data_IF_135251874954
#
_entry.id   IF_135251874954
#
_cell.length_a   1.000
_cell.length_b   1.000
_cell.length_c   1.000
_cell.angle_alpha   90.00
_cell.angle_beta   90.00
_cell.angle_gamma   90.00
#
_symmetry.space_group_name_H-M   'P 1'
#
loop_
_entity.id
_entity.type
_entity.pdbx_description
1 polymer ?
#
# COMPACT_ATOMS: atom_id res chain seq x y z
N UNK A 1 -11.41 -16.24 13.22
CA UNK A 1 -12.69 -17.17 14.04
C UNK A 1 -12.47 -17.20 15.29
N UNK A 2 -13.33 -17.00 16.15
CA UNK A 2 -13.48 -17.05 17.95
C UNK A 2 -13.19 -18.95 17.93
N UNK A 3 -12.50 -19.07 18.73
CA UNK A 3 -12.05 -20.34 18.85
C UNK A 3 -12.81 -20.65 21.04
N UNK A 4 -12.87 -21.98 20.52
CA UNK A 4 -13.26 -22.28 22.11
C UNK A 4 -12.55 -22.07 22.98
N UNK A 5 -12.70 -21.20 24.43
CA UNK A 5 -11.82 -21.48 25.48
C UNK A 5 -12.00 -22.49 26.08
N UNK A 6 -10.50 -22.70 25.75
CA UNK A 6 -10.28 -23.55 26.16
C UNK A 6 -9.08 -23.72 27.93
N UNK A 7 -9.26 -24.28 28.78
CA UNK A 7 -8.01 -24.19 30.04
C UNK A 7 -6.31 -24.51 28.97
N UNK A 8 -5.52 -23.52 29.76
CA UNK A 8 -3.98 -23.35 29.28
C UNK A 8 -3.51 -24.40 29.91
N UNK A 9 -3.62 -25.07 30.76
CA UNK A 9 -3.12 -26.69 31.53
C UNK A 9 -3.71 -27.81 30.55
N UNK A 10 -4.63 -27.45 29.62
CA UNK A 10 -5.44 -28.87 28.83
C UNK A 10 -4.00 -28.72 27.85
N UNK A 11 -4.02 -26.98 27.02
CA UNK A 11 -3.29 -26.83 25.77
C UNK A 11 -2.09 -27.24 26.07
N UNK A 12 -1.41 -27.53 27.50
CA UNK A 12 0.18 -27.85 27.81
C UNK A 12 -0.05 -28.85 27.77
N UNK A 13 -0.71 -29.74 28.23
CA UNK A 13 -0.96 -31.20 28.32
C UNK A 13 -0.75 -31.96 27.13
N UNK A 14 -1.76 -31.37 26.10
CA UNK A 14 -1.53 -31.54 24.91
C UNK A 14 -0.25 -31.37 23.80
N UNK A 15 0.45 -30.56 24.10
CA UNK A 15 1.74 -29.81 23.32
C UNK A 15 3.08 -30.49 24.14
N UNK A 16 3.04 -31.18 25.60
CA UNK A 16 4.07 -32.07 25.93
C UNK A 16 4.07 -33.26 25.56
N UNK A 17 2.57 -34.30 25.80
CA UNK A 17 1.72 -35.43 24.65
C UNK A 17 2.77 -35.33 23.59
N UNK A 18 2.35 -34.46 22.69
CA UNK A 18 3.02 -34.47 21.36
C UNK A 18 4.38 -34.75 21.13
N UNK A 19 4.84 -33.61 21.55
CA UNK A 19 6.30 -33.29 21.69
C UNK A 19 7.28 -34.55 22.73
N UNK A 20 6.91 -34.83 23.56
CA UNK A 20 7.30 -36.53 23.91
C UNK A 20 7.10 -37.18 23.69
N UNK A 21 5.94 -38.00 23.34
CA UNK A 21 5.89 -39.19 23.33
C UNK A 21 4.88 -38.96 21.48
N UNK A 22 4.80 -38.26 20.91
CA UNK A 22 4.87 -38.11 19.61
C UNK A 22 3.21 -38.23 19.05
N UNK A 23 2.61 -38.52 20.33
CA UNK A 23 0.64 -38.41 20.51
C UNK A 23 0.31 -37.09 20.81
N UNK A 24 -0.51 -37.14 19.10
CA UNK A 24 -1.49 -36.08 19.23
C UNK A 24 -2.91 -35.97 19.29
N UNK A 25 -3.17 -35.32 20.36
CA UNK A 25 -4.91 -35.66 21.47
C UNK A 25 -5.58 -35.08 20.28
N UNK A 26 -6.94 -35.72 19.83
CA UNK A 26 -8.02 -35.17 19.31
C UNK A 26 -8.65 -34.10 19.24
N UNK A 27 -8.36 -33.74 20.39
CA UNK A 27 -8.72 -32.34 20.87
C UNK A 27 -7.82 -30.89 20.58
N UNK A 28 -6.64 -31.17 19.82
CA UNK A 28 -6.10 -29.91 19.22
C UNK A 28 -6.81 -29.70 17.89
N UNK A 29 -6.36 -28.20 17.94
CA UNK A 29 -7.26 -27.64 16.49
C UNK A 29 -6.44 -28.36 15.34
N UNK A 30 -7.23 -28.66 14.13
CA UNK A 30 -6.58 -29.18 12.95
C UNK A 30 -5.28 -28.77 12.71
N UNK A 31 -5.69 -27.23 12.29
CA UNK A 31 -4.96 -26.25 11.53
C UNK A 31 -3.29 -26.49 12.76
N UNK A 32 -3.09 -26.41 14.08
CA UNK A 32 -2.62 -26.84 15.34
C UNK A 32 -1.75 -28.44 14.84
N UNK A 33 -2.16 -28.80 14.79
CA UNK A 33 -1.93 -30.40 14.65
C UNK A 33 -1.03 -30.47 13.87
N UNK A 34 -1.58 -30.12 12.45
CA UNK A 34 -1.13 -29.71 10.96
C UNK A 34 0.36 -29.35 11.48
N UNK A 35 0.59 -27.51 11.56
CA UNK A 35 1.23 -27.24 12.08
C UNK A 35 2.73 -27.46 13.18
N UNK A 36 2.19 -28.63 13.68
CA UNK A 36 2.94 -29.05 15.00
C UNK A 36 4.18 -30.14 14.25
N UNK A 37 3.12 -30.80 13.63
CA UNK A 37 3.71 -31.81 12.72
C UNK A 37 4.72 -31.28 11.94
N UNK A 38 4.42 -30.55 11.25
CA UNK A 38 5.48 -30.01 10.35
C UNK A 38 6.41 -28.96 11.11
N UNK A 39 6.34 -28.66 12.44
CA UNK A 39 7.37 -27.81 12.65
C UNK A 39 8.19 -29.03 13.58
N UNK A 40 8.01 -30.20 14.08
CA UNK A 40 8.45 -31.33 14.08
C UNK A 40 9.56 -31.93 13.17
N UNK A 41 8.63 -32.37 12.17
CA UNK A 41 9.53 -32.29 10.54
C UNK A 41 10.59 -31.60 10.07
N UNK A 42 10.19 -30.24 10.73
CA UNK A 42 11.45 -29.40 10.33
C UNK A 42 12.58 -28.84 11.18
N UNK A 43 12.68 -30.02 12.26
CA UNK A 43 13.51 -29.83 13.42
C UNK A 43 13.71 -28.51 14.78
N UNK A 44 12.29 -28.09 14.27
CA UNK A 44 11.93 -26.53 15.09
C UNK A 44 12.65 -26.67 15.75
N UNK A 45 13.61 -25.71 16.64
CA UNK A 45 14.12 -25.30 18.06
C UNK A 45 13.17 -25.15 19.10
N UNK A 46 12.93 -25.29 20.38
CA UNK A 46 11.48 -25.54 20.99
C UNK A 46 11.98 -24.21 22.21
N UNK A 47 13.08 -24.02 22.68
CA UNK A 47 13.45 -23.78 23.67
C UNK A 47 13.06 -22.17 23.27
N UNK A 48 13.88 -21.87 22.47
CA UNK A 48 14.02 -20.39 22.47
C UNK A 48 13.31 -19.83 20.68
N UNK A 49 13.29 -18.44 20.43
CA UNK A 49 12.66 -18.19 19.40
C UNK A 49 13.90 -17.77 18.83
N UNK A 50 14.59 -18.55 17.07
CA UNK A 50 15.64 -18.08 16.54
C UNK A 50 15.36 -17.29 15.92
N UNK A 51 16.45 -15.91 15.95
CA UNK A 51 16.49 -14.47 15.45
C UNK A 51 17.58 -14.53 14.52
N UNK A 52 18.02 -15.78 13.94
CA UNK A 52 19.56 -15.58 13.36
C UNK A 52 19.53 -15.96 11.95
N UNK A 53 18.42 -15.57 11.67
CA UNK A 53 17.94 -15.72 9.84
C UNK A 53 17.57 -14.36 9.91
N UNK A 54 18.85 -13.55 9.66
CA UNK A 54 18.21 -11.85 9.97
C UNK A 54 18.88 -11.18 8.24
N UNK A 55 18.12 -10.04 7.84
CA UNK A 55 18.86 -9.20 6.87
C UNK A 55 19.97 -8.52 7.43
N UNK A 56 20.85 -8.40 6.79
CA UNK A 56 21.89 -7.18 7.03
C UNK A 56 21.32 -5.32 7.34
N UNK A 57 21.72 -4.67 8.14
CA UNK A 57 21.34 -3.41 8.06
C UNK A 57 20.66 -3.08 6.72
N UNK A 58 21.68 -2.88 5.82
CA UNK A 58 21.18 -2.11 4.94
C UNK A 58 20.71 -2.64 3.76
N UNK A 59 20.41 -4.13 3.81
CA UNK A 59 19.30 -5.04 2.99
C UNK A 59 17.86 -4.57 3.85
N UNK A 60 17.82 -4.66 5.19
CA UNK A 60 16.85 -4.33 5.41
C UNK A 60 16.26 -3.24 5.67
N UNK A 61 16.89 -1.64 5.43
CA UNK A 61 16.70 -0.83 5.17
C UNK A 61 16.37 -0.38 3.75
N UNK A 62 16.58 -1.18 2.76
CA UNK A 62 16.28 -1.13 1.26
C UNK A 62 14.92 -2.23 1.47
N UNK A 63 14.94 -2.96 2.49
CA UNK A 63 13.36 -3.95 2.25
C UNK A 63 12.42 -2.75 2.95
N UNK A 64 12.37 -2.31 3.59
CA UNK A 64 11.55 -1.23 4.11
C UNK A 64 10.86 -0.27 3.49
N UNK A 65 12.07 0.49 2.77
CA UNK A 65 12.10 1.74 1.44
C UNK A 65 10.98 0.96 1.00
N UNK A 66 10.81 -0.17 0.36
CA UNK A 66 10.01 -0.88 -0.94
C UNK A 66 8.41 -1.20 -0.17
N UNK A 67 8.22 -1.26 1.34
CA UNK A 67 7.44 -1.34 2.05
C UNK A 67 6.76 0.27 2.58
N UNK A 68 6.97 1.14 3.28
CA UNK A 68 7.23 2.40 3.50
C UNK A 68 5.79 2.39 3.54
N UNK A 69 5.42 2.92 2.31
CA UNK A 69 3.32 3.02 2.81
C UNK A 69 2.68 2.30 3.53
N UNK A 70 2.89 1.01 3.37
CA UNK A 70 1.97 0.33 4.39
C UNK A 70 2.47 0.23 5.67
N UNK A 71 4.10 0.81 6.20
CA UNK A 71 4.61 0.73 7.38
C UNK A 71 4.14 2.03 7.88
N UNK A 72 4.19 3.12 7.26
CA UNK A 72 3.53 4.50 7.42
C UNK A 72 2.53 4.65 7.91
N UNK A 73 1.29 3.96 6.60
CA UNK A 73 0.23 3.92 7.38
C UNK A 73 -0.42 2.96 8.24
N UNK A 74 0.18 2.03 9.09
CA UNK A 74 -0.23 1.10 9.84
C UNK A 74 0.09 1.80 11.36
N UNK A 75 1.81 2.42 11.15
CA UNK A 75 2.14 3.30 11.70
C UNK A 75 1.39 4.55 12.70
N UNK A 76 0.43 5.37 11.81
CA UNK A 76 -0.28 5.93 11.84
C UNK A 76 -2.04 5.72 12.48
N UNK A 77 -2.06 4.48 12.04
CA UNK A 77 -3.58 3.68 12.83
C UNK A 77 -2.97 3.63 14.18
N UNK A 78 -1.87 2.40 14.57
CA UNK A 78 -1.14 2.43 15.80
C UNK A 78 -1.03 3.80 16.57
N UNK A 79 -1.14 4.71 16.45
CA UNK A 79 -0.88 5.81 17.31
C UNK A 79 -1.83 6.62 18.14
N UNK A 80 -3.28 6.38 16.74
CA UNK A 80 -4.50 6.59 17.15
C UNK A 80 -5.03 5.96 18.26
N UNK A 81 -4.09 4.52 18.59
CA UNK A 81 -4.83 3.35 19.63
C UNK A 81 -4.11 3.20 20.51
N UNK A 82 -2.85 4.23 21.04
CA UNK A 82 -1.09 3.50 21.75
C UNK A 82 -1.63 3.30 23.10
N UNK A 83 -2.40 4.12 23.51
CA UNK A 83 -2.84 4.08 25.16
C UNK A 83 -3.21 2.60 25.06
N UNK A 84 -4.48 1.57 24.57
CA UNK A 84 -4.57 0.90 24.36
C UNK A 84 -4.06 -0.31 24.38
N UNK A 85 -3.41 -0.04 23.48
CA UNK A 85 -2.02 -0.98 23.20
C UNK A 85 -1.25 -1.12 24.50
N UNK A 86 -0.75 0.01 24.69
CA UNK A 86 -0.13 -0.01 26.47
C UNK A 86 -0.69 -0.37 27.61
N UNK A 87 -1.72 0.19 27.85
CA UNK A 87 -2.85 -0.81 29.17
C UNK A 87 -3.26 -2.60 29.24
N UNK A 88 -3.36 -3.11 27.67
CA UNK A 88 -3.54 -4.39 27.54
C UNK A 88 -2.36 -4.94 27.15
N UNK A 89 -0.84 -4.42 27.15
CA UNK A 89 0.15 -4.87 26.61
C UNK A 89 0.16 -5.71 25.21
N UNK A 90 -0.54 -4.90 24.53
CA UNK A 90 -0.43 -5.61 23.00
C UNK A 90 0.77 -4.87 21.88
N UNK A 91 1.41 -5.93 21.34
CA UNK A 91 2.41 -5.48 20.42
C UNK A 91 1.70 -5.62 18.84
N UNK A 92 1.86 -4.94 18.16
CA UNK A 92 1.37 -4.79 16.41
C UNK A 92 2.83 -5.39 15.74
N UNK A 93 2.54 -6.16 15.01
CA UNK A 93 3.73 -6.55 13.96
C UNK A 93 3.16 -6.30 12.59
N UNK A 94 3.93 -5.81 11.75
CA UNK A 94 3.60 -6.30 10.08
C UNK A 94 4.76 -6.58 9.92
N UNK A 95 3.91 -8.10 8.89
CA UNK A 95 5.03 -8.98 8.11
C UNK A 95 4.80 -8.98 6.83
N UNK A 96 6.02 -9.39 6.51
CA UNK A 96 5.83 -9.34 4.25
C UNK A 96 5.51 -10.79 4.18
N UNK A 97 5.05 -10.83 2.80
CA UNK A 97 5.02 -12.65 2.61
C UNK A 97 5.83 -13.56 2.78
N UNK A 98 7.13 -13.06 2.58
CA UNK A 98 8.15 -13.98 2.70
C UNK A 98 8.44 -14.03 4.46
N UNK A 99 7.40 -14.08 5.22
CA UNK A 99 7.18 -13.85 6.88
C UNK A 99 8.34 -12.95 7.39
N UNK A 100 8.89 -12.16 6.85
CA UNK A 100 9.97 -10.87 7.13
C UNK A 100 9.07 -10.11 8.51
N UNK A 101 9.50 -9.92 9.31
CA UNK A 101 9.27 -8.70 10.30
C UNK A 101 9.47 -7.11 9.75
N UNK A 102 8.32 -6.84 9.35
CA UNK A 102 9.37 -5.20 8.52
C UNK A 102 9.11 -4.11 10.04
N UNK A 103 8.12 -4.27 10.47
CA UNK A 103 7.95 -3.49 11.54
C UNK A 103 7.21 -3.64 12.75
N UNK A 104 7.53 -2.93 14.09
CA UNK A 104 6.62 -3.29 15.58
C UNK A 104 6.81 -1.89 15.69
N UNK A 105 5.18 -2.26 16.28
CA UNK A 105 4.50 -1.06 16.86
C UNK A 105 4.18 -0.73 18.45
N UNK A 106 5.39 -1.45 19.13
CA UNK A 106 5.11 -1.28 20.15
C UNK A 106 6.23 -1.51 21.49
N UNK A 107 6.04 -1.33 22.46
CA UNK A 107 6.61 -1.73 23.76
C UNK A 107 7.12 -3.25 23.47
N UNK A 108 8.70 -3.16 24.40
CA UNK A 108 9.62 -4.44 23.75
C UNK A 108 9.09 -6.10 24.41
N UNK A 109 9.09 -6.18 23.14
CA UNK A 109 8.50 -7.89 22.49
C UNK A 109 9.68 -8.66 23.23
N UNK A 110 9.06 -9.88 24.20
CA UNK A 110 9.93 -10.98 24.80
C UNK A 110 10.90 -10.59 24.80
N UNK A 111 11.16 -9.37 25.90
CA UNK A 111 12.35 -8.55 26.61
C UNK A 111 13.57 -8.56 25.19
N UNK A 112 12.94 -8.21 24.13
CA UNK A 112 13.63 -7.77 22.90
C UNK A 112 13.45 -6.27 22.59
N UNK A 113 13.86 -5.53 22.29
CA UNK A 113 13.76 -4.35 21.84
C UNK A 113 13.24 -4.16 19.68
N UNK A 114 12.39 -3.54 19.47
CA UNK A 114 11.98 -3.72 18.31
C UNK A 114 12.95 -3.54 17.82
N UNK A 115 13.92 -2.95 17.54
CA UNK A 115 15.07 -3.38 16.55
C UNK A 115 15.82 -4.87 16.43
N UNK A 116 15.43 -5.65 17.72
CA UNK A 116 15.58 -6.95 17.49
C UNK A 116 14.80 -8.31 16.75
N UNK A 117 13.66 -7.44 16.67
CA UNK A 117 12.74 -8.73 15.99
C UNK A 117 12.62 -7.90 14.71
N UNK A 118 12.86 -6.80 14.54
CA UNK A 118 12.88 -5.87 12.82
C UNK A 118 13.90 -6.60 11.95
N UNK A 119 13.12 -7.33 10.92
CA UNK A 119 14.52 -8.02 9.83
C UNK A 119 14.15 -9.22 10.06
N UNK A 120 13.67 -10.09 10.98
CA UNK A 120 14.26 -11.44 11.55
C UNK A 120 12.92 -12.05 11.00
N UNK A 121 13.12 -13.38 10.16
CA UNK A 121 12.26 -14.07 9.62
C UNK A 121 11.67 -14.78 10.56
N UNK A 122 10.10 -14.75 10.68
CA UNK A 122 8.99 -15.63 11.41
C UNK A 122 8.30 -17.05 11.05
N UNK A 123 8.77 -17.28 9.57
CA UNK A 123 8.31 -18.15 9.32
C UNK A 123 8.03 -19.58 10.00
N UNK A 124 7.53 -20.78 9.71
CA UNK A 124 7.38 -22.17 10.29
C UNK A 124 8.69 -22.95 10.30
N UNK A 125 10.03 -22.56 9.17
CA UNK A 125 11.16 -22.85 9.48
C UNK A 125 12.03 -22.24 10.47
N UNK A 126 11.54 -21.03 11.08
CA UNK A 126 12.50 -20.53 12.03
C UNK A 126 12.08 -20.58 13.10
N UNK A 127 10.32 -20.34 13.56
CA UNK A 127 9.73 -20.46 14.76
C UNK A 127 8.53 -21.41 15.16
N UNK A 128 8.39 -22.13 14.08
CA UNK A 128 7.39 -23.07 13.97
C UNK A 128 5.77 -22.82 13.91
N UNK A 129 5.16 -23.27 14.74
CA UNK A 129 3.99 -23.38 15.30
C UNK A 129 4.02 -22.21 15.73
N UNK A 130 3.12 -20.97 15.30
CA UNK A 130 2.94 -19.52 15.58
C UNK A 130 0.95 -19.20 14.87
N UNK A 131 0.59 -17.72 15.12
CA UNK A 131 -0.15 -17.37 14.56
C UNK A 131 0.03 -17.35 13.48
N UNK A 132 1.02 -16.71 13.20
CA UNK A 132 1.88 -16.11 11.82
C UNK A 132 1.55 -17.25 10.67
N UNK A 133 2.31 -18.64 11.57
CA UNK A 133 2.90 -19.85 10.29
C UNK A 133 1.08 -20.45 9.48
N UNK A 134 0.32 -20.62 11.04
CA UNK A 134 -1.08 -20.83 10.59
C UNK A 134 -1.75 -20.04 9.86
N UNK A 135 -1.83 -19.09 10.12
CA UNK A 135 -2.49 -17.75 9.63
C UNK A 135 -2.06 -17.51 7.58
N UNK A 136 -1.40 -18.00 7.48
CA UNK A 136 -0.04 -17.31 6.40
C UNK A 136 -0.55 -18.82 5.63
N UNK A 137 -0.45 -20.32 6.39
CA UNK A 137 -0.53 -21.33 5.18
C UNK A 137 -2.20 -21.52 4.93
N UNK A 138 -3.25 -21.04 5.86
CA UNK A 138 -4.40 -21.55 5.46
C UNK A 138 -5.25 -19.64 5.50
N UNK A 139 -4.06 -19.06 4.90
CA UNK A 139 -5.10 -17.54 4.14
C UNK A 139 -5.95 -16.91 5.46
N UNK A 140 -6.13 -17.46 5.95
CA UNK A 140 -7.13 -16.95 7.21
C UNK A 140 -7.12 -16.61 8.16
N UNK A 141 -7.50 -15.27 9.31
CA UNK A 141 -7.24 -15.08 10.49
C UNK A 141 -7.59 -16.03 11.28
N UNK A 142 -6.16 -15.59 12.27
CA UNK A 142 -6.03 -16.66 13.20
C UNK A 142 -5.42 -16.48 14.98
N UNK A 143 -6.50 -16.82 15.94
CA UNK A 143 -6.49 -17.11 16.91
C UNK A 143 -4.88 -18.32 17.63
N UNK A 144 -4.35 -17.61 18.43
CA UNK A 144 -3.07 -19.37 18.82
C UNK A 144 -3.35 -18.77 20.35
N UNK A 145 -3.37 -19.79 21.15
CA UNK A 145 -3.03 -19.56 22.52
C UNK A 145 -1.86 -19.95 22.60
N UNK A 146 -1.06 -19.42 23.48
CA UNK A 146 0.40 -19.98 23.84
C UNK A 146 0.75 -20.91 23.68
N UNK A 147 0.02 -21.82 24.68
CA UNK A 147 0.08 -23.41 24.50
C UNK A 147 0.55 -23.81 23.49
N UNK A 148 -0.13 -23.38 22.75
CA UNK A 148 -0.12 -24.04 21.35
C UNK A 148 0.86 -23.71 20.26
N UNK A 149 2.22 -22.61 20.53
CA UNK A 149 2.75 -22.14 19.80
C UNK A 149 3.98 -23.19 20.14
N UNK A 150 4.35 -23.35 19.20
CA UNK A 150 6.24 -24.47 19.18
C UNK A 150 7.41 -24.12 20.24
N UNK A 151 7.33 -22.54 20.19
CA UNK A 151 8.17 -21.99 20.91
C UNK A 151 7.92 -22.01 22.39
N UNK A 152 8.46 -22.78 23.27
CA UNK A 152 8.20 -22.39 24.86
C UNK A 152 7.93 -21.21 25.39
N UNK A 153 9.34 -20.33 24.70
CA UNK A 153 9.36 -18.84 25.23
C UNK A 153 8.04 -17.92 24.95
N UNK A 154 7.51 -18.21 23.85
CA UNK A 154 6.68 -17.46 23.05
C UNK A 154 5.10 -18.06 23.74
N UNK A 155 5.00 -19.29 24.68
CA UNK A 155 3.62 -20.30 25.01
C UNK A 155 3.05 -19.05 26.41
N UNK A 156 3.63 -18.17 26.54
CA UNK A 156 3.20 -17.34 27.79
C UNK A 156 2.25 -16.06 27.51
N UNK A 157 2.53 -15.97 26.13
CA UNK A 157 1.12 -14.93 25.59
C UNK A 157 0.40 -15.17 24.84
N UNK A 158 -0.67 -14.81 23.92
CA UNK A 158 -1.59 -15.25 23.25
C UNK A 158 -0.89 -14.22 21.77
N UNK A 159 -1.41 -15.41 20.85
CA UNK A 159 -1.20 -13.99 19.61
C UNK A 159 -2.40 -14.50 18.20
N UNK A 160 -2.84 -12.99 17.77
CA UNK A 160 -3.81 -13.43 16.40
C UNK A 160 -3.47 -12.49 15.31
N UNK A 161 -3.31 -13.16 13.94
CA UNK A 161 -2.44 -12.81 13.26
C UNK A 161 -3.57 -13.16 11.88
N UNK A 162 -3.74 -11.96 10.95
CA UNK A 162 -4.22 -11.59 9.72
C UNK A 162 -3.89 -11.47 8.49
N UNK A 163 -4.16 -11.93 7.81
CA UNK A 163 -3.41 -12.23 6.44
C UNK A 163 -4.30 -11.28 5.66
N UNK A 164 -3.17 -10.29 5.13
CA UNK A 164 -4.07 -8.69 4.38
C UNK A 164 -3.69 -9.15 3.01
N UNK A 165 -4.58 -8.94 1.87
CA UNK A 165 -4.33 -9.33 0.88
C UNK A 165 -5.06 -8.08 -0.28
N UNK A 166 -3.48 -8.07 -0.92
CA UNK A 166 -3.99 -6.89 -2.18
C UNK A 166 -4.37 -7.35 -3.39
N UNK A 167 -5.15 -7.51 -4.05
CA UNK A 167 -5.98 -8.15 -5.58
C UNK A 167 -5.92 -9.48 -5.70
N UNK A 168 -6.69 -10.08 -4.27
CA UNK A 168 -6.86 -11.48 -4.11
C UNK A 168 -5.10 -11.92 -3.20
N UNK A 169 -4.15 -11.45 -3.40
CA UNK A 169 -2.97 -12.11 -3.42
C UNK A 169 -2.36 -11.61 -1.46
N UNK A 170 -1.77 -12.19 -1.13
CA UNK A 170 -1.43 -12.43 0.50
C UNK A 170 -0.09 -11.54 0.38
N UNK A 171 -0.10 -9.77 0.68
CA UNK A 171 1.32 -9.71 0.05
C UNK A 171 1.55 -8.98 1.82
N UNK A 172 0.88 -9.21 2.85
CA UNK A 172 1.09 -8.81 4.29
C UNK A 172 0.43 -9.91 5.05
N UNK A 173 1.28 -9.63 6.40
CA UNK A 173 0.44 -10.27 7.69
C UNK A 173 0.59 -9.21 8.70
N UNK A 174 -0.44 -8.72 9.21
CA UNK A 174 -0.32 -8.23 10.75
C UNK A 174 -1.11 -9.16 11.96
N UNK A 175 -0.40 -8.60 12.91
CA UNK A 175 -0.32 -9.70 14.14
C UNK A 175 -0.09 -9.02 14.97
N UNK A 176 -1.42 -9.28 16.31
CA UNK A 176 -1.48 -8.54 17.50
C UNK A 176 -0.83 -9.89 18.44
N UNK A 177 -0.26 -9.37 19.07
CA UNK A 177 0.71 -10.45 20.14
C UNK A 177 0.57 -9.88 21.53
N UNK A 178 0.57 -10.64 22.28
CA UNK A 178 1.04 -9.97 23.97
C UNK A 178 2.10 -11.40 24.58
N UNK A 179 2.66 -10.74 25.45
CA UNK A 179 3.71 -11.22 26.01
C UNK A 179 3.01 -12.57 27.28
N UNK A 180 2.03 -12.08 27.82
CA UNK A 180 0.65 -12.92 28.90
C UNK A 180 -0.51 -13.08 27.99
N UNK A 181 -0.77 -13.53 28.78
CA UNK A 181 -2.82 -14.18 28.53
C UNK A 181 -3.38 -12.50 27.83
N UNK A 182 -4.19 -12.86 26.90
CA UNK A 182 -4.41 -11.42 26.53
C UNK A 182 -6.19 -11.96 27.50
N UNK A 183 -6.10 -10.75 28.37
CA UNK A 183 -7.24 -10.62 29.00
C UNK A 183 -8.48 -10.25 28.53
N UNK A 184 -8.55 -9.38 27.42
CA UNK A 184 -9.21 -9.23 26.54
C UNK A 184 -10.50 -10.07 25.80
N UNK A 185 -11.48 -10.25 25.48
CA UNK A 185 -12.49 -10.66 24.93
C UNK A 185 -11.81 -11.29 23.06
N UNK A 186 -11.62 -12.15 22.74
CA UNK A 186 -11.18 -13.01 21.56
C UNK A 186 -11.84 -12.14 20.47
N UNK A 187 -13.01 -11.66 20.48
CA UNK A 187 -13.61 -10.92 19.47
C UNK A 187 -13.75 -9.88 19.39
N UNK A 188 -13.29 -9.09 20.45
CA UNK A 188 -13.09 -7.56 20.88
C UNK A 188 -11.50 -7.23 19.87
N UNK A 189 -10.51 -8.61 20.03
CA UNK A 189 -9.30 -8.31 19.84
C UNK A 189 -9.26 -8.89 17.91
N UNK A 190 -9.75 -9.61 17.92
CA UNK A 190 -9.89 -10.12 16.06
C UNK A 190 -10.72 -8.70 15.54
N UNK A 191 -11.53 -8.70 16.18
CA UNK A 191 -12.20 -7.30 15.46
C UNK A 191 -11.83 -5.64 15.21
N UNK A 192 -10.88 -5.93 16.12
CA UNK A 192 -9.52 -4.56 15.94
C UNK A 192 -8.75 -5.33 15.42
N UNK A 193 -8.18 -6.53 15.02
CA UNK A 193 -7.18 -7.03 14.10
C UNK A 193 -7.83 -6.76 12.59
N UNK A 194 -8.41 -7.06 12.70
CA UNK A 194 -9.74 -7.04 11.17
C UNK A 194 -10.34 -6.11 10.63
N UNK A 195 -10.22 -4.52 11.49
CA UNK A 195 -10.63 -3.17 11.17
C UNK A 195 -9.19 -2.69 10.58
N UNK A 196 -8.27 -2.86 11.45
CA UNK A 196 -7.30 -2.38 10.79
C UNK A 196 -6.49 -2.95 9.78
N UNK A 197 -6.51 -4.81 9.25
CA UNK A 197 -6.27 -5.13 8.14
C UNK A 197 -7.17 -4.68 7.28
N UNK A 198 -8.21 -4.53 7.07
CA UNK A 198 -9.40 -3.59 5.92
C UNK A 198 -8.86 -2.20 5.93
N UNK A 199 -8.48 -1.60 7.03
CA UNK A 199 -8.04 -0.48 6.42
C UNK A 199 -6.82 -0.14 5.92
N UNK A 200 -5.89 -1.43 6.17
CA UNK A 200 -4.73 -1.36 5.39
C UNK A 200 -4.82 -1.59 3.96
N UNK A 201 -5.42 -3.12 4.14
CA UNK A 201 -5.65 -3.42 2.28
C UNK A 201 -6.50 -2.00 1.60
N UNK A 202 -7.69 -1.41 1.95
CA UNK A 202 -8.35 -0.79 1.36
C UNK A 202 -7.27 0.27 0.63
N UNK A 203 -6.42 1.25 2.17
CA UNK A 203 -5.73 1.72 1.64
C UNK A 203 -4.22 1.82 0.35
N UNK A 204 -3.56 0.48 0.81
CA UNK A 204 -2.91 -0.22 -0.49
C UNK A 204 -3.26 -0.72 -1.86
N UNK A 205 -4.64 -0.91 -1.91
CA UNK A 205 -5.20 -0.98 -3.14
C UNK A 205 -5.65 0.36 -3.75
N UNK A 206 -6.09 1.18 -3.01
CA UNK A 206 -6.37 2.52 -3.26
C UNK A 206 -4.35 3.59 -3.94
N UNK A 207 -3.78 3.22 -2.86
CA UNK A 207 -2.51 3.55 -3.73
C UNK A 207 -2.08 2.64 -4.90
N UNK A 208 -2.21 1.54 -5.69
CA UNK A 208 -2.14 1.14 -6.65
C UNK A 208 -2.62 1.44 -7.52
N UNK A 209 -3.86 1.89 -6.96
CA UNK A 209 -4.85 2.36 -8.14
C UNK A 209 -4.23 3.45 -8.86
N UNK A 210 -3.71 4.40 -7.87
CA UNK A 210 -3.53 5.84 -7.71
C UNK A 210 -2.26 5.94 -9.04
N UNK A 211 -1.27 4.83 -8.45
CA UNK A 211 0.12 5.06 -8.90
C UNK A 211 -0.32 4.20 -10.60
N UNK A 212 -1.13 3.45 -11.05
CA UNK A 212 -1.51 2.77 -11.94
C UNK A 212 -2.27 4.13 -13.37
N UNK A 213 -3.30 4.90 -12.26
CA UNK A 213 -3.22 6.17 -13.17
C UNK A 213 -2.74 7.14 -13.68
N UNK A 214 -1.43 7.67 -12.56
CA UNK A 214 -0.58 8.39 -12.75
C UNK A 214 0.01 7.53 -13.82
N UNK A 215 1.09 6.86 -14.09
CA UNK A 215 1.59 5.85 -14.90
C UNK A 215 0.86 5.64 -16.33
N UNK A 216 -0.67 5.73 -16.28
CA UNK A 216 -0.89 5.99 -17.44
C UNK A 216 -1.40 7.57 -17.93
N UNK A 217 -1.84 8.36 -17.51
CA UNK A 217 -1.55 9.46 -17.75
C UNK A 217 0.11 9.98 -18.13
N UNK A 218 1.16 9.71 -17.48
CA UNK A 218 2.34 10.05 -17.95
C UNK A 218 2.67 9.29 -19.27
N UNK A 219 2.59 8.44 -19.88
CA UNK A 219 2.00 7.49 -20.54
C UNK A 219 1.20 8.17 -22.41
N UNK A 220 0.36 9.02 -22.11
CA UNK A 220 0.07 9.65 -22.68
C UNK A 220 0.99 10.59 -23.33
N UNK A 221 0.43 11.01 -24.89
CA UNK A 221 1.65 12.51 -25.21
C UNK A 221 0.53 13.24 -24.77
N UNK A 222 -0.14 13.39 -24.32
CA UNK A 222 -1.04 14.68 -23.93
C UNK A 222 -0.48 15.44 -22.64
N UNK A 223 -0.40 16.58 -22.39
CA UNK A 223 -0.08 17.06 -21.08
C UNK A 223 -1.77 17.36 -20.32
N UNK A 224 -1.85 16.84 -19.11
CA UNK A 224 -2.62 16.75 -18.57
C UNK A 224 -2.85 17.73 -16.95
N UNK A 225 -3.76 18.63 -16.89
CA UNK A 225 -3.71 19.59 -15.54
C UNK A 225 -5.18 19.21 -15.02
N UNK A 226 -5.38 18.99 -13.53
CA UNK A 226 -6.33 19.31 -13.19
C UNK A 226 -5.99 21.17 -12.34
N UNK A 227 -6.85 21.84 -12.80
CA UNK A 227 -6.82 23.15 -12.30
C UNK A 227 -8.00 23.39 -11.14
N UNK A 228 -7.34 23.85 -9.92
CA UNK A 228 -8.51 24.40 -9.06
C UNK A 228 -8.90 26.37 -9.39
N UNK A 229 -9.84 26.94 -8.38
CA UNK A 229 -10.31 28.07 -8.81
C UNK A 229 -9.20 29.02 -8.19
N UNK A 230 -9.42 30.33 -9.21
CA UNK A 230 -8.04 30.85 -9.30
C UNK A 230 -6.42 30.30 -9.96
N UNK A 231 -6.56 29.19 -10.74
CA UNK A 231 -5.46 28.93 -11.59
C UNK A 231 -4.22 28.09 -10.73
N UNK A 232 -4.76 27.52 -9.25
CA UNK A 232 -3.99 26.88 -8.85
C UNK A 232 -3.66 25.30 -9.30
N UNK A 233 -2.58 24.62 -9.58
CA UNK A 233 -2.47 23.06 -10.53
C UNK A 233 -2.66 22.45 -9.25
N UNK A 234 -3.40 21.45 -8.76
CA UNK A 234 -3.42 20.72 -8.11
C UNK A 234 -2.57 19.05 -8.24
N UNK A 235 -2.52 18.69 -9.66
CA UNK A 235 -1.99 17.13 -10.28
C UNK A 235 -1.86 18.56 -11.77
N UNK A 236 -0.68 17.84 -11.81
CA UNK A 236 -0.34 17.95 -13.64
C UNK A 236 0.80 16.39 -14.05
N UNK A 237 0.36 15.92 -14.94
CA UNK A 237 1.28 14.48 -15.48
C UNK A 237 2.74 15.20 -15.90
N UNK A 238 3.57 14.48 -15.99
CA UNK A 238 5.44 14.50 -16.39
C UNK A 238 5.36 15.42 -17.73
N UNK A 239 4.51 15.11 -18.81
CA UNK A 239 4.95 16.48 -19.82
C UNK A 239 4.04 17.63 -19.02
N UNK A 240 3.22 17.25 -18.47
CA UNK A 240 2.43 18.73 -17.62
C UNK A 240 3.28 19.36 -17.24
N UNK A 241 4.63 18.92 -16.04
CA UNK A 241 5.63 19.71 -15.70
C UNK A 241 6.70 19.65 -16.33
N UNK A 242 6.53 19.39 -17.24
CA UNK A 242 8.01 20.02 -17.98
C UNK A 242 7.68 20.83 -18.99
N UNK A 243 6.47 20.96 -19.66
CA UNK A 243 5.84 21.80 -20.54
C UNK A 243 5.65 23.30 -19.50
N UNK A 244 4.95 23.60 -18.38
CA UNK A 244 5.00 24.18 -16.95
C UNK A 244 6.82 24.98 -16.84
N UNK A 245 7.64 24.35 -16.46
CA UNK A 245 8.88 24.46 -16.36
C UNK A 245 9.42 25.17 -17.30
N UNK A 246 9.32 24.67 -18.84
CA UNK A 246 9.64 25.32 -20.02
C UNK A 246 9.13 26.89 -19.99
N UNK A 247 7.90 27.18 -19.27
CA UNK A 247 7.39 28.39 -19.78
C UNK A 247 7.47 29.53 -18.61
N UNK A 248 8.90 29.03 -17.36
CA UNK A 248 9.10 29.19 -16.41
C UNK A 248 8.05 29.44 -15.00
N UNK A 249 7.35 28.59 -14.94
CA UNK A 249 6.40 28.48 -14.09
C UNK A 249 8.00 27.34 -12.83
N UNK A 250 7.82 28.48 -11.88
CA UNK A 250 8.46 27.89 -10.84
C UNK A 250 8.21 26.42 -9.89
N UNK A 251 8.50 25.84 -9.62
CA UNK A 251 8.32 24.96 -8.98
C UNK A 251 7.91 25.12 -7.55
N UNK A 252 7.05 23.80 -6.40
CA UNK A 252 6.44 24.25 -5.24
C UNK A 252 7.50 24.44 -4.65
N UNK A 253 9.00 23.10 -4.40
CA UNK A 253 9.94 23.23 -3.65
C UNK A 253 10.89 24.76 -3.70
N UNK A 254 10.82 25.60 -4.78
CA UNK A 254 11.40 26.77 -4.79
C UNK A 254 10.60 27.79 -4.29
N UNK A 255 9.49 27.90 -4.12
CA UNK A 255 8.44 28.88 -3.85
C UNK A 255 7.67 28.83 -2.63
N UNK A 256 7.72 27.07 -1.91
CA UNK A 256 6.30 26.67 -0.99
C UNK A 256 5.47 26.86 -0.79
N UNK A 257 5.02 27.51 -2.29
CA UNK A 257 3.36 27.17 -3.07
C UNK A 257 3.19 26.35 -4.45
N UNK A 258 1.80 25.91 -4.25
CA UNK A 258 1.86 25.53 -5.72
C UNK A 258 1.88 26.20 -6.57
N UNK A 259 1.70 25.28 -7.66
CA UNK A 259 1.82 26.05 -8.96
C UNK A 259 0.76 26.78 -9.28
N UNK A 260 0.87 27.99 -10.21
CA UNK A 260 -0.41 28.95 -10.26
C UNK A 260 -0.27 29.47 -11.88
N UNK A 261 -1.22 29.20 -12.76
CA UNK A 261 -0.95 29.01 -13.82
C UNK A 261 -1.18 30.49 -14.53
N UNK A 262 -1.66 31.85 -13.79
CA UNK A 262 -2.14 33.09 -13.60
C UNK A 262 -0.48 33.10 -13.24
N UNK A 263 0.24 33.02 -12.71
CA UNK A 263 1.79 33.52 -12.75
C UNK A 263 2.29 33.24 -13.94
N UNK A 264 1.92 32.60 -14.71
CA UNK A 264 3.02 32.32 -15.61
C UNK A 264 2.09 32.57 -17.30
N UNK A 265 0.77 32.54 -17.09
CA UNK A 265 -0.57 33.02 -18.71
C UNK A 265 -0.68 34.20 -17.96
N UNK A 266 -0.07 35.28 -19.31
CA UNK A 266 -0.60 36.46 -19.45
C UNK A 266 -2.26 37.00 -19.74
N UNK A 267 -2.79 36.11 -20.70
CA UNK A 267 -4.26 35.97 -21.31
C UNK A 267 -5.00 35.09 -20.64
N UNK A 268 -4.97 34.60 -18.91
CA UNK A 268 -5.47 33.55 -18.78
C UNK A 268 -7.17 34.20 -19.24
N UNK A 269 -7.49 34.84 -18.55
CA UNK A 269 -8.82 35.09 -18.48
C UNK A 269 -9.51 34.59 -19.47
N UNK A 270 -8.87 34.89 -20.46
CA UNK A 270 -9.76 34.86 -22.17
C UNK A 270 -9.34 33.16 -22.87
N UNK A 271 -8.66 32.38 -21.98
CA UNK A 271 -8.52 30.96 -21.81
C UNK A 271 -9.17 30.22 -22.16
N UNK A 272 -9.98 28.96 -22.43
CA UNK A 272 -10.77 28.11 -22.16
C UNK A 272 -10.88 27.40 -20.59
N UNK A 273 -9.92 27.89 -19.93
CA UNK A 273 -9.27 27.46 -18.55
C UNK A 273 -10.41 28.51 -17.70
N UNK A 274 -10.39 29.54 -17.73
CA UNK A 274 -11.38 30.38 -17.18
C UNK A 274 -12.49 30.36 -17.75
N UNK A 275 -12.95 30.16 -18.95
CA UNK A 275 -14.73 29.64 -19.39
C UNK A 275 -15.01 28.09 -18.38
N UNK A 276 -14.04 27.28 -18.38
CA UNK A 276 -14.78 25.86 -17.94
C UNK A 276 -15.30 26.27 -16.12
N UNK A 277 -14.51 27.01 -15.63
CA UNK A 277 -15.01 27.44 -13.89
C UNK A 277 -16.28 28.07 -14.18
N UNK A 278 -16.87 28.96 -15.45
CA UNK A 278 -18.39 29.33 -15.36
C UNK A 278 -19.30 28.17 -16.19
N UNK A 279 -18.66 26.99 -15.92
CA UNK A 279 -19.59 25.78 -16.14
C UNK A 279 -19.48 25.49 -18.01
N UNK A 280 -18.64 25.81 -18.69
CA UNK A 280 -18.57 26.10 -20.36
C UNK A 280 -17.44 25.29 -20.08
N UNK A 281 -17.88 23.96 -21.17
CA UNK A 281 -16.84 22.63 -21.44
C UNK A 281 -16.61 23.00 -22.56
N UNK A 282 -14.95 23.09 -23.29
CA UNK A 282 -14.38 22.93 -24.29
C UNK A 282 -13.63 21.74 -25.26
N UNK A 283 -14.19 21.07 -25.78
CA UNK A 283 -13.57 20.47 -26.87
C UNK A 283 -12.48 20.37 -27.98
N UNK A 284 -11.31 20.00 -28.36
CA UNK A 284 -10.17 20.05 -29.50
C UNK A 284 -10.02 21.72 -29.86
N UNK A 285 -10.04 22.43 -28.89
CA UNK A 285 -10.31 23.73 -29.60
C UNK A 285 -8.43 24.30 -30.10
N UNK A 286 -8.16 25.05 -30.66
CA UNK A 286 -7.16 26.19 -30.99
C UNK A 286 -6.89 26.66 -29.95
N UNK A 287 -5.88 26.91 -29.07
CA UNK A 287 -6.01 27.82 -27.96
C UNK A 287 -4.46 28.58 -28.06
N UNK A 288 -4.17 29.81 -27.96
CA UNK A 288 -2.89 30.75 -28.37
C UNK A 288 -2.90 30.95 -26.72
N UNK A 289 -1.58 30.44 -26.15
CA UNK A 289 -1.00 30.58 -25.06
C UNK A 289 -0.83 31.98 -25.06
N UNK A 290 -0.12 33.22 -24.13
CA UNK A 290 0.76 34.02 -24.57
C UNK A 290 1.44 33.67 -22.66
N UNK A 291 2.69 33.19 -22.63
CA UNK A 291 3.65 33.47 -21.18
C UNK A 291 4.25 34.54 -21.17
N UNK A 292 4.71 34.07 -20.02
CA UNK A 292 6.03 34.91 -19.38
C UNK A 292 6.96 34.58 -20.21
N UNK A 293 7.41 33.93 -21.04
CA UNK A 293 8.29 33.29 -21.69
C UNK A 293 8.27 33.16 -22.94
N UNK A 294 7.50 32.80 -23.82
CA UNK A 294 6.89 32.67 -25.36
C UNK A 294 4.95 32.28 -25.74
N UNK A 295 5.26 32.50 -26.57
CA UNK A 295 3.23 32.21 -26.92
C UNK A 295 3.65 30.54 -28.03
N UNK A 296 2.49 30.26 -27.30
CA UNK A 296 2.23 28.29 -28.37
C UNK A 296 0.86 28.46 -28.43
N UNK A 297 0.78 28.00 -29.77
CA UNK A 297 -0.67 27.15 -30.07
C UNK A 297 -0.77 25.83 -29.55
N UNK A 298 -1.60 25.95 -28.98
CA UNK A 298 -2.15 24.03 -28.84
C UNK A 298 -3.65 23.56 -28.62
N UNK A 299 -3.86 22.52 -29.47
CA UNK A 299 -5.25 21.89 -29.08
C UNK A 299 -5.45 21.43 -27.72
N UNK A 300 -6.69 22.37 -27.28
CA UNK A 300 -7.38 22.31 -25.97
C UNK A 300 -8.21 21.73 -25.52
N UNK A 301 -8.54 20.83 -24.91
CA UNK A 301 -9.66 19.91 -24.11
C UNK A 301 -9.81 21.05 -22.45
N UNK A 302 -11.24 21.34 -22.44
CA UNK A 302 -11.22 21.49 -20.73
C UNK A 302 -12.82 20.98 -20.32
N UNK A 303 -12.49 20.09 -19.01
CA UNK A 303 -13.95 19.82 -18.67
C UNK A 303 -14.15 20.06 -17.37
N UNK A 304 -15.04 20.68 -17.15
CA UNK A 304 -15.52 21.38 -15.40
C UNK A 304 -15.45 19.93 -15.13
N UNK A 305 -15.18 19.62 -13.56
CA UNK A 305 -15.36 18.90 -12.65
C UNK A 305 -16.45 18.97 -11.96
N UNK A 306 -16.30 18.33 -10.64
CA UNK A 306 -17.37 18.59 -9.81
C UNK A 306 -18.17 20.07 -9.56
N UNK A 307 -19.24 20.23 -9.27
CA UNK A 307 -19.97 21.58 -8.70
C UNK A 307 -20.21 21.37 -7.25
N UNK A 308 -20.39 22.76 -6.35
CA UNK A 308 -20.51 22.45 -4.88
C UNK A 308 -22.31 22.74 -4.92
N UNK A 309 -22.80 23.18 -4.29
CA UNK A 309 -24.29 22.89 -3.61
C UNK A 309 -24.88 24.01 -4.34
N UNK A 310 -24.00 25.20 -4.85
CA UNK A 310 -24.40 26.50 -5.29
C UNK A 310 -24.09 26.42 -6.98
N UNK A 311 -24.28 25.28 -7.08
CA UNK A 311 -23.29 25.30 -8.88
C UNK A 311 -22.85 25.77 -9.28
N UNK A 312 -21.67 26.18 -8.55
CA UNK A 312 -20.09 26.54 -8.92
C UNK A 312 -19.18 25.39 -9.28
N UNK A 313 -18.33 25.46 -9.74
CA UNK A 313 -17.68 24.39 -10.53
C UNK A 313 -16.27 24.41 -9.42
N UNK A 314 -16.02 23.53 -8.83
CA UNK A 314 -15.04 23.59 -7.98
C UNK A 314 -13.44 23.13 -8.61
N UNK A 315 -13.32 22.65 -10.13
CA UNK A 315 -12.50 22.45 -10.69
C UNK A 315 -12.11 21.90 -12.10
N UNK A 316 -11.39 22.24 -12.89
CA UNK A 316 -11.50 21.81 -14.64
C UNK A 316 -10.47 21.20 -14.60
N UNK A 317 -10.62 19.75 -15.71
CA UNK A 317 -9.00 19.21 -16.05
C UNK A 317 -8.70 19.73 -17.32
N UNK A 318 -7.58 20.33 -17.85
CA UNK A 318 -6.96 20.83 -19.24
C UNK A 318 -6.23 19.29 -19.68
N UNK A 319 -6.45 19.34 -20.95
CA UNK A 319 -5.72 18.02 -22.09
C UNK A 319 -5.11 19.03 -23.00
N UNK A 320 -4.09 19.18 -23.16
CA UNK A 320 -3.72 19.68 -24.42
C UNK A 320 -2.03 19.31 -24.80
N UNK A 321 -2.48 19.33 -26.15
CA UNK A 321 -1.04 19.26 -27.20
C UNK A 321 -0.87 20.30 -27.85
N UNK A 322 0.68 20.31 -28.34
CA UNK A 322 1.07 21.06 -29.21
C UNK A 322 0.32 21.10 -30.29
N UNK A 323 -0.06 21.88 -31.63
CA UNK A 323 -0.30 21.98 -33.00
C UNK A 323 0.77 20.84 -33.54
N UNK A 324 2.34 21.57 -33.60
CA UNK A 324 3.25 21.03 -33.74
C UNK A 324 3.30 19.05 -33.96
N UNK A 325 3.61 19.03 -32.27
CA UNK A 325 3.66 17.78 -31.99
C UNK A 325 1.92 16.88 -32.80
N UNK A 326 0.98 17.23 -32.81
CA UNK A 326 -0.02 16.51 -33.34
C UNK A 326 0.26 16.63 -35.20
N UNK A 327 0.56 17.65 -35.72
CA UNK A 327 1.26 17.07 -36.88
C UNK A 327 2.05 16.31 -37.11
N UNK A 328 3.12 15.94 -36.41
CA UNK A 328 4.28 14.86 -36.49
C UNK A 328 3.31 13.64 -36.16
N UNK A 329 2.42 13.92 -35.19
CA UNK A 329 1.89 12.44 -35.27
C UNK A 329 0.79 11.82 -36.26
N UNK A 330 0.45 12.86 -36.68
CA UNK A 330 -0.46 12.72 -38.40
C UNK A 330 0.03 12.23 -39.19
N UNK A 331 1.57 13.29 -39.76
CA UNK A 331 2.69 12.58 -40.44
C UNK A 331 2.91 11.36 -40.33
N UNK A 332 3.34 10.54 -39.29
CA UNK A 332 4.21 9.72 -38.94
C UNK A 332 3.10 8.51 -39.20
N UNK A 333 1.66 8.73 -39.01
CA UNK A 333 0.39 8.13 -39.21
C UNK A 333 0.33 7.32 -40.75
N UNK A 334 0.20 8.62 -41.19
CA UNK A 334 0.28 8.86 -42.71
C UNK A 334 1.16 8.13 -43.30
N UNK A 335 2.79 8.30 -43.13
CA UNK A 335 3.58 7.32 -43.23
C UNK A 335 3.86 6.32 -43.48
N UNK A 336 3.47 5.78 -42.40
CA UNK A 336 2.53 3.77 -42.20
C UNK A 336 2.06 3.75 -43.17
N UNK A 337 0.81 4.54 -43.49
CA UNK A 337 -0.80 4.15 -43.98
C UNK A 337 -0.07 3.75 -45.64
N UNK A 338 0.81 5.02 -46.18
CA UNK A 338 1.60 5.09 -47.47
C UNK A 338 2.69 4.11 -47.84
N UNK A 339 3.04 4.00 -46.85
CA UNK A 339 4.44 2.34 -46.93
C UNK A 339 3.62 1.32 -47.10
N UNK A 340 2.54 0.89 -46.68
CA UNK A 340 1.58 -0.16 -46.64
C UNK A 340 0.91 -0.44 -48.20
N UNK A 341 0.31 1.12 -48.53
CA UNK A 341 -0.20 1.12 -50.01
C UNK A 341 1.01 0.75 -51.05
N UNK A 342 2.07 1.35 -50.87
CA UNK A 342 3.41 1.04 -51.94
C UNK A 342 3.98 -0.32 -52.09
N UNK A 343 3.90 -1.18 -50.72
CA UNK A 343 4.43 -2.60 -50.84
C UNK A 343 2.97 -3.57 -51.15
N UNK A 344 1.71 -3.04 -51.17
CA UNK A 344 0.76 -4.01 -51.50
C UNK A 344 0.17 -3.69 -53.56
N UNK A 345 1.57 -2.50 -53.74
CA UNK A 345 1.18 -2.59 -55.40
C UNK A 345 2.62 -3.33 -55.87
N UNK A 346 3.49 -3.83 -54.97
CA UNK A 346 4.44 -4.42 -55.74
C UNK A 346 4.25 -6.14 -55.99
N UNK A 347 3.51 -6.51 -55.22
CA UNK A 347 3.28 -7.53 -55.59
C UNK A 347 2.31 -8.52 -56.30
N UNK A 348 1.85 -7.57 -57.35
CA UNK A 348 1.07 -8.37 -58.97
C UNK A 348 2.06 -8.86 -59.76
#
# INVERSE_FOLDING_TARGET
>A
MIREHRSREKLESYYEKFTEEGILDPNVHPWVAESWQQSRALGVPREKMSTEKRFSPEEFHRLQAKHEDAIAYLMKLSEGIREFFQEYNLSLLLIDADCVVLKSYSLPFYQMTPGEIEGARVGVEEVGTSSISVAYEHQTPFWMFGPEMWVKECQLGDACTAPVKINGECQYLITLVSMEQIELPQDAVISLLLTMKTALEAHLTESVRIKAEEAILDATPFAVYHVLPGGEVAYTNQLGKERLTRIGAKQEHETGRRLNLNDVILNYEHTPIYKGFRGVPSYNKEVTWITTAKTYEDITTVVPLERDEEQAVKSVVVVSMPIEDLRTLVAHAAGYTAKYSLQSMVGS
#
